data_IF_477198834688
#
_entry.id   IF_477198834688
#
_cell.length_a   1.000
_cell.length_b   1.000
_cell.length_c   1.000
_cell.angle_alpha   90.00
_cell.angle_beta   90.00
_cell.angle_gamma   90.00
#
_symmetry.space_group_name_H-M   'P 1'
#
loop_
_entity.id
_entity.type
_entity.pdbx_description
1 polymer ?
#
# COMPACT_ATOMS: atom_id res chain seq x y z
N UNK A 1 11.85 10.62 -12.45
CA UNK A 1 10.34 11.42 -12.96
C UNK A 1 9.70 12.23 -11.96
N UNK A 2 8.75 13.51 -12.75
CA UNK A 2 9.00 14.31 -11.54
C UNK A 2 7.58 14.17 -11.70
N UNK A 3 6.96 13.06 -12.44
CA UNK A 3 5.29 12.83 -11.93
C UNK A 3 4.55 12.12 -11.08
N UNK A 4 4.96 11.75 -10.14
CA UNK A 4 4.48 11.10 -9.12
C UNK A 4 3.89 12.14 -8.38
N UNK A 5 3.91 13.38 -8.95
CA UNK A 5 3.38 14.81 -8.81
C UNK A 5 2.34 15.31 -8.07
N UNK A 6 2.20 16.41 -7.57
CA UNK A 6 1.53 17.36 -6.75
C UNK A 6 0.17 16.77 -6.08
N UNK A 7 -0.72 16.13 -7.10
CA UNK A 7 -2.09 14.85 -6.68
C UNK A 7 -1.29 14.13 -5.41
N UNK A 8 -0.44 13.36 -5.36
CA UNK A 8 -0.15 12.40 -4.65
C UNK A 8 -0.23 13.46 -3.03
N UNK A 9 1.09 14.34 -3.23
CA UNK A 9 0.89 15.19 -1.81
C UNK A 9 0.00 15.49 -2.31
N UNK A 10 -1.00 16.31 -2.72
CA UNK A 10 -2.23 16.94 -2.22
C UNK A 10 -3.50 15.88 -1.72
N UNK A 11 -3.21 14.59 -1.97
CA UNK A 11 -4.09 13.67 -1.44
C UNK A 11 -3.83 13.02 -0.34
N UNK A 12 -2.49 13.59 0.31
CA UNK A 12 -1.50 12.73 1.66
C UNK A 12 -1.48 14.40 2.53
N UNK A 13 -2.09 15.01 2.41
CA UNK A 13 -2.54 16.33 3.16
C UNK A 13 -4.19 15.64 3.62
N UNK A 14 -3.99 15.86 5.36
CA UNK A 14 -4.95 15.41 5.82
C UNK A 14 -6.04 16.63 5.75
N UNK A 15 -7.57 15.87 5.89
CA UNK A 15 -7.90 15.11 6.06
C UNK A 15 -8.20 14.05 4.66
N UNK A 16 -7.65 14.07 3.80
CA UNK A 16 -7.76 13.61 2.72
C UNK A 16 -7.38 12.13 1.93
N UNK A 17 -6.62 11.56 2.77
CA UNK A 17 -6.61 10.09 2.99
C UNK A 17 -7.37 9.31 3.97
N UNK A 18 -7.37 7.97 3.76
CA UNK A 18 -7.13 7.25 4.77
C UNK A 18 -5.91 6.04 5.48
N UNK A 19 -5.53 6.13 6.79
CA UNK A 19 -4.82 5.02 7.14
C UNK A 19 -5.32 4.35 7.88
N UNK A 20 -4.47 2.81 7.73
CA UNK A 20 -4.87 1.72 8.26
C UNK A 20 -3.78 0.89 8.47
N UNK A 21 -3.67 0.53 10.02
CA UNK A 21 -2.73 -0.32 10.47
C UNK A 21 -3.16 -1.80 10.97
N UNK A 22 -2.53 -2.39 9.96
CA UNK A 22 -2.89 -3.95 10.01
C UNK A 22 -1.78 -4.27 10.55
N UNK A 23 -1.88 -5.51 11.82
CA UNK A 23 -1.07 -6.41 12.63
C UNK A 23 -1.03 -7.39 11.79
N UNK A 24 -0.45 -8.27 12.20
CA UNK A 24 0.46 -9.76 11.68
C UNK A 24 1.34 -10.30 12.72
N UNK A 25 -0.07 -11.29 13.83
CA UNK A 25 0.51 -12.12 14.95
C UNK A 25 1.81 -12.61 15.04
N UNK A 26 2.22 -13.21 13.55
CA UNK A 26 3.27 -14.31 14.22
C UNK A 26 4.90 -13.92 13.77
N UNK A 27 4.54 -12.83 13.08
CA UNK A 27 6.43 -12.09 13.03
C UNK A 27 5.58 -10.98 14.03
N UNK A 28 4.67 -10.33 14.38
CA UNK A 28 4.59 -9.04 15.28
C UNK A 28 4.67 -7.69 14.59
N UNK A 29 4.16 -7.77 13.46
CA UNK A 29 5.00 -6.96 12.53
C UNK A 29 3.32 -5.96 11.87
N UNK A 30 3.85 -4.68 11.77
CA UNK A 30 3.00 -3.86 11.42
C UNK A 30 3.01 -3.51 9.73
N UNK A 31 1.83 -3.56 9.63
CA UNK A 31 1.77 -3.25 7.54
C UNK A 31 0.55 -2.40 8.01
N UNK A 32 1.11 -1.14 6.63
CA UNK A 32 0.61 0.44 7.08
C UNK A 32 -0.14 0.30 5.69
N UNK A 33 -1.05 0.87 5.30
CA UNK A 33 -2.03 0.63 4.25
C UNK A 33 -2.26 2.34 4.43
N UNK A 34 -1.91 2.89 3.28
CA UNK A 34 -2.17 4.44 3.22
C UNK A 34 -3.13 4.72 2.03
N UNK A 35 -4.15 5.67 2.01
CA UNK A 35 -4.30 6.38 0.68
C UNK A 35 -5.21 7.39 0.14
N UNK A 36 -5.80 7.69 -0.93
CA UNK A 36 -5.82 8.88 -1.26
C UNK A 36 -7.68 8.71 -1.76
N UNK A 37 -8.41 9.54 -0.67
CA UNK A 37 -10.20 9.32 -0.70
C UNK A 37 -10.57 9.90 -2.57
N UNK A 38 -9.61 10.76 -2.67
CA UNK A 38 -10.28 11.38 -4.01
C UNK A 38 -9.54 10.36 -5.16
N UNK A 39 -8.38 9.72 -5.65
CA UNK A 39 -7.97 8.67 -6.39
C UNK A 39 -8.50 7.16 -6.28
N UNK A 40 -9.15 6.79 -5.20
CA UNK A 40 -8.94 5.61 -4.39
C UNK A 40 -7.26 5.00 -5.10
N UNK A 41 -6.46 5.43 -5.09
CA UNK A 41 -5.22 4.60 -5.58
C UNK A 41 -4.77 4.68 -4.08
N UNK A 42 -4.15 3.43 -3.66
CA UNK A 42 -3.65 3.13 -2.18
C UNK A 42 -1.79 2.33 -2.52
N UNK A 43 -1.19 2.36 -1.33
CA UNK A 43 -0.30 2.35 -1.55
C UNK A 43 -0.04 1.41 0.08
N UNK A 44 0.49 -0.04 0.46
CA UNK A 44 1.28 -0.70 1.60
C UNK A 44 2.45 -0.68 1.50
N UNK A 45 2.77 -0.43 2.73
CA UNK A 45 4.33 -0.12 3.58
C UNK A 45 3.97 -1.71 4.18
N UNK A 46 5.75 -2.26 3.89
CA UNK A 46 6.16 -3.34 5.26
C UNK A 46 4.69 -4.53 4.93
N UNK A 47 4.37 -5.12 3.72
CA UNK A 47 3.36 -5.96 3.33
C UNK A 47 4.02 -7.08 3.97
N UNK A 48 3.38 -8.51 4.55
CA UNK A 48 3.57 -9.67 5.30
C UNK A 48 2.50 -10.48 4.44
N UNK A 49 4.17 -11.55 3.43
CA UNK A 49 3.63 -12.11 2.44
C UNK A 49 2.02 -13.28 3.03
N UNK A 50 2.48 -13.35 4.30
CA UNK A 50 0.98 -14.18 4.66
C UNK A 50 0.06 -14.16 5.00
N UNK A 51 -0.10 -12.68 5.28
CA UNK A 51 -1.26 -11.87 5.37
C UNK A 51 -1.56 -11.00 4.23
N UNK A 52 -0.68 -11.31 2.85
CA UNK A 52 -1.23 -10.74 1.98
C UNK A 52 -3.12 -10.50 1.14
N UNK A 53 -3.34 -12.18 1.50
CA UNK A 53 -4.70 -12.25 0.89
C UNK A 53 -5.89 -11.44 1.35
N UNK A 54 -5.38 -11.14 3.17
CA UNK A 54 -5.89 -10.49 3.56
C UNK A 54 -6.36 -8.87 3.39
N UNK A 55 -4.81 -8.66 3.45
CA UNK A 55 -4.68 -7.21 2.59
C UNK A 55 -4.99 -6.77 1.73
N UNK A 56 -5.02 -7.74 0.80
CA UNK A 56 -5.69 -7.45 -0.85
C UNK A 56 -7.40 -7.72 -0.86
N UNK A 57 -7.85 -8.55 0.45
CA UNK A 57 -9.28 -8.43 0.39
C UNK A 57 -9.59 -6.96 1.30
N UNK A 58 -9.06 -6.41 2.23
CA UNK A 58 -9.36 -5.22 2.61
C UNK A 58 -9.42 -3.89 1.56
N UNK A 59 -8.44 -4.05 0.61
CA UNK A 59 -8.16 -3.08 -0.40
C UNK A 59 -9.14 -2.95 -1.48
N UNK A 60 -9.94 -4.24 -1.62
CA UNK A 60 -11.26 -4.73 -2.47
C UNK A 60 -12.10 -4.14 -2.07
N UNK A 61 -12.45 -4.31 -0.59
CA UNK A 61 -13.85 -4.28 -0.02
C UNK A 61 -13.84 -2.68 0.35
N UNK A 62 -12.35 -1.65 0.12
CA UNK A 62 -12.75 -0.71 0.68
C UNK A 62 -12.41 0.17 -0.77
N UNK A 63 -12.81 -0.77 -2.27
CA UNK A 63 -13.22 -0.31 -3.49
C UNK A 63 -11.83 0.50 -3.90
N UNK A 64 -10.61 0.30 -3.09
CA UNK A 64 -8.83 0.84 -3.32
C UNK A 64 -8.06 0.30 -4.79
N UNK A 65 -7.36 0.59 -5.25
CA UNK A 65 -6.04 0.52 -6.21
C UNK A 65 -4.87 0.63 -5.77
N UNK A 66 -4.82 -0.63 -5.35
CA UNK A 66 -3.33 -0.68 -4.44
C UNK A 66 -2.28 -0.91 -5.67
N UNK A 67 -1.38 0.16 -5.49
CA UNK A 67 -0.17 1.10 -6.92
C UNK A 67 0.92 0.50 -6.38
N UNK A 68 1.02 0.47 -5.53
CA UNK A 68 3.00 0.18 -4.95
C UNK A 68 3.16 -0.79 -3.66
N UNK A 69 3.51 -1.35 -3.37
CA UNK A 69 3.77 -2.24 -1.77
C UNK A 69 5.14 -1.66 -1.80
N UNK A 70 5.65 -1.41 -0.64
CA UNK A 70 7.40 -1.03 -0.25
C UNK A 70 7.51 -1.60 0.92
N UNK A 71 8.71 -3.09 0.60
CA UNK A 71 8.87 -3.60 1.96
C UNK A 71 10.46 -3.08 1.62
N UNK A 72 10.82 -2.90 3.64
CA UNK A 72 12.46 -2.54 3.38
C UNK A 72 13.14 -3.83 4.02
N UNK A 73 14.10 -3.78 3.00
CA UNK A 73 15.47 -4.87 3.15
C UNK A 73 16.33 -4.25 3.50
N UNK A 74 17.18 -3.88 4.36
CA UNK A 74 18.35 -3.70 4.46
C UNK A 74 19.34 -3.79 3.94
N UNK A 75 19.45 -2.78 2.66
CA UNK A 75 20.07 -2.61 1.35
C UNK A 75 19.77 -2.65 0.49
N UNK A 76 18.26 -2.67 0.15
CA UNK A 76 17.17 -2.29 -0.97
C UNK A 76 16.03 -1.64 -0.57
N UNK A 77 15.87 -0.13 -1.07
CA UNK A 77 14.60 0.60 -1.16
C UNK A 77 13.95 0.15 -1.95
N UNK A 78 13.47 -0.90 -2.41
CA UNK A 78 12.43 -1.77 -3.60
C UNK A 78 10.85 -1.77 -3.35
N UNK A 79 10.31 -0.41 -4.14
CA UNK A 79 9.04 -0.40 -4.14
C UNK A 79 8.85 -1.28 -5.43
N UNK A 80 7.82 -2.14 -5.05
CA UNK A 80 7.38 -2.89 -6.23
C UNK A 80 5.69 -2.56 -6.74
N UNK A 81 5.92 -2.39 -7.99
CA UNK A 81 4.91 -1.83 -8.95
C UNK A 81 3.29 -2.95 -8.58
N UNK A 82 2.30 -3.20 -8.00
CA UNK A 82 1.44 -4.05 -8.05
C UNK A 82 0.75 -3.27 -9.37
N UNK A 83 0.68 -4.45 -10.07
CA UNK A 83 0.21 -4.96 -11.16
C UNK A 83 -0.85 -5.91 -11.64
N UNK A 84 -2.26 -5.47 -11.53
CA UNK A 84 -3.26 -6.29 -12.14
C UNK A 84 -3.87 -7.29 -10.54
N UNK A 85 -4.68 -7.58 -11.01
CA UNK A 85 -6.19 -7.85 -9.72
C UNK A 85 -5.68 -8.74 -8.69
N UNK A 86 -4.85 -9.64 -8.72
CA UNK A 86 -4.32 -10.91 -7.83
C UNK A 86 -3.27 -10.51 -7.11
N UNK A 87 -2.80 -8.95 -6.73
CA UNK A 87 -1.67 -8.44 -5.49
C UNK A 87 -0.66 -9.40 -5.87
N UNK A 88 -0.48 -9.80 -6.98
CA UNK A 88 1.35 -10.13 -7.19
C UNK A 88 2.13 -9.42 -7.05
N UNK A 89 3.17 -9.14 -5.87
CA UNK A 89 3.85 -8.01 -5.96
C UNK A 89 5.41 -8.56 -6.63
N UNK A 90 5.46 -7.97 -7.48
CA UNK A 90 6.86 -8.21 -8.54
C UNK A 90 7.98 -7.52 -7.92
N UNK A 91 9.19 -8.14 -7.70
CA UNK A 91 10.59 -7.62 -7.56
C UNK A 91 11.11 -7.00 -9.05
#
# INVERSE_FOLDING_TARGET
>A
MPCINAAFSLCLSPPLYYETKLFEPESCTYSYLLACKNTHEAVILDPVRETARRDAKLVQELGLNLKYASMYSPGDCTFLVVHEPLGLISC
#
